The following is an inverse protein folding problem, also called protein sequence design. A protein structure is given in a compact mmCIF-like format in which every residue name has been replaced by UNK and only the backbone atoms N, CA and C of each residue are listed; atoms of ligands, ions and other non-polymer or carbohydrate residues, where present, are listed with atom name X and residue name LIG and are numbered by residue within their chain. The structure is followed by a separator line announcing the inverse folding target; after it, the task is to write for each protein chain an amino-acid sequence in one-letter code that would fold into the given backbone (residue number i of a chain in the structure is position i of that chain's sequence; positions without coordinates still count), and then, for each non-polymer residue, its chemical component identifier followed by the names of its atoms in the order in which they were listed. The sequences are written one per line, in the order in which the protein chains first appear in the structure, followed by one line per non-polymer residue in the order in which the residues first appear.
data_IF_227206898924
#
_entry.id   IF_227206898924
#
_cell.length_a   1.000
_cell.length_b   1.000
_cell.length_c   1.000
_cell.angle_alpha   90.00
_cell.angle_beta   90.00
_cell.angle_gamma   90.00
#
_symmetry.space_group_name_H-M   'P 1'
#
loop_
_entity.id
_entity.type
_entity.pdbx_description
1 polymer ?
#
# COMPACT_ATOMS: atom_id res chain seq x y z
N UNK A 1 -19.96 -16.81 1.36
CA UNK A 1 -19.31 -16.06 0.43
C UNK A 1 -18.81 -16.54 -0.78
N UNK A 2 -19.16 -15.89 -1.76
CA UNK A 2 -19.01 -16.01 -2.91
C UNK A 2 -17.44 -16.07 -3.55
N UNK A 3 -16.59 -17.46 -3.44
CA UNK A 3 -15.11 -17.49 -3.90
C UNK A 3 -15.13 -16.52 -4.88
N UNK A 4 -15.40 -16.22 -5.78
CA UNK A 4 -15.48 -15.15 -7.07
C UNK A 4 -14.98 -13.86 -6.83
N UNK A 5 -16.01 -13.66 -6.06
CA UNK A 5 -16.30 -12.17 -5.79
C UNK A 5 -15.09 -11.71 -4.57
N UNK A 6 -14.46 -12.74 -3.77
CA UNK A 6 -13.72 -12.60 -2.84
C UNK A 6 -12.41 -12.66 -3.48
N UNK A 7 -12.29 -13.26 -4.37
CA UNK A 7 -10.98 -13.37 -5.54
C UNK A 7 -10.48 -12.16 -6.06
N UNK A 8 -11.85 -11.76 -6.41
CA UNK A 8 -11.59 -10.36 -7.34
C UNK A 8 -11.00 -9.34 -6.43
N UNK A 9 -11.91 -8.81 -5.23
CA UNK A 9 -11.94 -8.23 -4.04
C UNK A 9 -9.96 -8.36 -3.72
N UNK A 10 -9.46 -9.11 -3.41
CA UNK A 10 -7.75 -9.60 -3.16
C UNK A 10 -7.14 -9.45 -4.24
N UNK A 11 -7.75 -9.47 -5.71
CA UNK A 11 -6.82 -9.11 -6.77
C UNK A 11 -6.46 -7.75 -6.38
N UNK A 12 -7.96 -6.89 -6.61
CA UNK A 12 -7.57 -5.70 -6.99
C UNK A 12 -6.75 -4.86 -5.35
N UNK A 13 -7.00 -5.18 -4.21
CA UNK A 13 -5.92 -5.09 -3.28
C UNK A 13 -4.40 -5.56 -3.39
N UNK A 14 -4.27 -6.08 -4.34
CA UNK A 14 -2.42 -6.65 -4.26
C UNK A 14 -2.56 -5.52 -5.35
N UNK A 15 -3.52 -5.12 -6.42
CA UNK A 15 -2.82 -4.14 -7.56
C UNK A 15 -2.46 -2.50 -6.80
N UNK A 16 -3.75 -2.51 -5.76
CA UNK A 16 -3.35 -1.15 -4.88
C UNK A 16 -1.54 -1.33 -4.44
N UNK A 17 -1.65 -2.31 -3.79
CA UNK A 17 -0.14 -2.59 -2.77
C UNK A 17 1.15 -2.13 -3.77
N UNK A 18 0.42 -2.84 -5.07
CA UNK A 18 1.70 -2.78 -5.93
C UNK A 18 1.85 -1.49 -6.87
N UNK A 19 1.17 -0.64 -6.94
CA UNK A 19 0.90 1.21 -7.02
C UNK A 19 1.67 1.57 -6.22
N UNK A 20 0.98 1.49 -4.82
CA UNK A 20 1.76 2.28 -4.03
C UNK A 20 3.33 2.13 -3.57
N UNK A 21 3.40 1.06 -3.60
CA UNK A 21 4.92 0.68 -3.51
C UNK A 21 5.81 1.28 -4.34
N UNK A 22 5.54 1.38 -5.83
CA UNK A 22 6.09 2.30 -7.29
C UNK A 22 6.04 3.93 -6.64
N UNK A 23 5.10 4.13 -5.95
CA UNK A 23 4.83 5.69 -5.56
C UNK A 23 5.59 5.75 -4.47
N UNK A 24 5.88 4.94 -3.26
CA UNK A 24 6.91 4.77 -2.32
C UNK A 24 8.32 4.87 -2.95
N UNK A 25 8.89 3.69 -3.90
CA UNK A 25 10.03 3.71 -4.42
C UNK A 25 10.15 5.26 -5.21
N UNK A 26 9.33 5.74 -5.87
CA UNK A 26 9.62 6.79 -6.20
C UNK A 26 10.21 8.03 -5.65
N UNK A 27 9.10 7.81 -4.82
CA UNK A 27 9.31 9.14 -3.75
C UNK A 27 10.52 8.79 -2.88
N UNK A 28 11.18 8.09 -2.41
CA UNK A 28 11.84 7.46 -1.70
C UNK A 28 13.20 7.87 -2.30
N UNK A 29 13.53 7.58 -3.99
CA UNK A 29 14.44 7.79 -4.97
C UNK A 29 14.46 9.59 -5.30
N UNK A 30 13.26 10.08 -4.90
CA UNK A 30 13.76 12.16 -4.79
C UNK A 30 14.45 11.62 -3.52
N UNK A 31 14.22 11.01 -2.66
CA UNK A 31 14.43 11.34 -1.58
C UNK A 31 16.42 11.62 -1.27
N UNK A 32 16.60 10.52 -1.93
CA UNK A 32 18.06 10.61 -1.88
C UNK A 32 18.79 11.23 -2.75
N UNK A 33 18.15 11.90 -3.90
CA UNK A 33 18.76 13.04 -4.73
C UNK A 33 18.56 14.41 -4.17
N UNK A 34 17.68 14.36 -3.03
CA UNK A 34 17.10 15.71 -2.67
C UNK A 34 17.85 17.11 -1.44
N UNK A 35 18.42 18.09 -1.90
CA UNK A 35 19.47 18.22 -1.01
C UNK A 35 19.21 19.32 0.18
N UNK A 36 18.09 19.45 0.20
CA UNK A 36 16.77 19.87 1.28
C UNK A 36 16.10 19.02 1.80
N UNK A 37 16.90 19.03 3.01
CA UNK A 37 16.32 17.78 4.46
C UNK A 37 15.46 18.42 4.33
N UNK A 38 14.64 19.50 4.52
CA UNK A 38 13.57 20.22 5.75
C UNK A 38 12.21 19.95 4.29
N UNK A 39 12.52 20.01 3.22
CA UNK A 39 11.44 19.45 2.49
C UNK A 39 11.06 17.81 2.78
N UNK A 40 11.81 17.56 2.69
CA UNK A 40 11.66 15.89 3.51
C UNK A 40 10.57 15.65 4.56
N UNK A 41 10.70 16.50 5.81
CA UNK A 41 10.29 16.47 6.59
C UNK A 41 8.77 17.28 6.78
N UNK A 42 8.42 17.82 5.65
CA UNK A 42 7.44 18.49 5.39
C UNK A 42 6.29 17.65 4.96
N UNK A 43 6.58 17.53 3.62
CA UNK A 43 5.41 16.76 2.47
C UNK A 43 5.87 15.67 2.05
N UNK A 44 6.99 15.07 1.99
CA UNK A 44 7.44 13.94 1.69
C UNK A 44 7.24 12.70 2.96
N UNK A 45 7.45 13.04 4.25
CA UNK A 45 7.39 12.68 5.28
C UNK A 45 5.92 12.34 5.15
N UNK A 46 4.61 13.02 5.54
CA UNK A 46 3.56 12.54 5.08
C UNK A 46 3.29 12.07 4.03
N UNK A 47 3.72 12.12 2.81
CA UNK A 47 2.99 11.25 2.07
C UNK A 47 3.44 9.95 1.60
N UNK A 48 5.13 9.40 2.21
CA UNK A 48 5.46 8.51 2.29
C UNK A 48 4.36 7.54 3.63
N UNK A 49 4.32 8.20 4.95
CA UNK A 49 3.11 7.61 6.04
C UNK A 49 2.04 6.99 5.04
N UNK A 50 1.30 8.12 4.65
CA UNK A 50 0.11 8.12 4.08
C UNK A 50 0.11 6.73 2.78
N UNK A 51 1.03 6.35 2.39
CA UNK A 51 1.10 5.10 0.96
C UNK A 51 1.49 3.92 1.94
N UNK A 52 2.37 3.85 3.12
CA UNK A 52 2.19 3.00 4.14
C UNK A 52 1.03 2.75 4.24
N UNK A 53 0.53 3.74 5.24
CA UNK A 53 -1.02 3.06 5.60
C UNK A 53 -2.21 2.61 4.29
N UNK A 54 -2.09 3.11 3.45
CA UNK A 54 -2.98 2.11 2.53
C UNK A 54 -2.26 0.84 2.15
N UNK A 55 -1.23 0.71 2.15
CA UNK A 55 -0.39 -0.84 2.00
C UNK A 55 -0.90 -1.76 2.86
N UNK A 56 -1.14 -1.20 4.58
CA UNK A 56 -1.45 -1.80 5.52
C UNK A 56 -3.04 -2.30 5.54
N UNK A 57 -3.46 -0.93 5.10
CA UNK A 57 -5.25 -1.15 4.71
C UNK A 57 -5.58 -2.34 4.02
N UNK A 58 -4.63 -2.39 2.74
CA UNK A 58 -4.76 -3.17 1.97
C UNK A 58 -4.13 -5.17 2.15
N UNK A 59 -3.74 -4.77 2.47
CA UNK A 59 -2.64 -5.87 3.55
C UNK A 59 -3.79 -6.41 4.31
N UNK A 60 -4.45 -5.86 4.93
CA UNK A 60 -5.42 -6.25 5.74
C UNK A 60 -6.59 -6.73 5.84
N UNK A 61 -7.33 -5.96 4.31
CA UNK A 61 -8.65 -6.66 3.57
C UNK A 61 -8.24 -7.92 3.13
N UNK A 62 -7.05 -8.13 2.57
CA UNK A 62 -6.44 -9.71 1.99
C UNK A 62 -6.51 -10.42 2.87
N UNK A 63 -5.74 -10.06 4.28
CA UNK A 63 -5.91 -10.96 5.28
C UNK A 63 -7.65 -11.56 6.17
N UNK A 64 -8.47 -10.86 6.07
CA UNK A 64 -9.28 -11.10 6.48
C UNK A 64 -10.59 -11.56 5.76
N UNK A 65 -10.52 -11.48 4.18
CA UNK A 65 -10.70 -11.92 2.82
C UNK A 65 -10.66 -13.17 3.06
N UNK A 66 -9.20 -13.73 3.08
CA UNK A 66 -8.70 -15.19 3.12
C UNK A 66 -9.24 -15.56 4.39
N UNK A 67 -9.44 -15.39 5.32
CA UNK A 67 -9.70 -15.81 6.90
C UNK A 67 -10.79 -16.23 6.47
N UNK A 68 -12.09 -15.18 5.89
CA UNK A 68 -13.39 -16.09 5.46
C UNK A 68 -13.11 -16.81 4.57
N UNK A 69 -12.81 -16.88 3.26
CA UNK A 69 -12.91 -17.80 2.31
C UNK A 69 -12.16 -19.05 2.60
N UNK A 70 -11.13 -18.94 3.95
CA UNK A 70 -10.66 -19.71 4.30
C UNK A 70 -10.27 -20.25 5.46
N UNK A 71 -11.62 -20.56 6.24
CA UNK A 71 -11.36 -20.47 7.88
C UNK A 71 -9.96 -21.69 8.15
N UNK A 72 -9.53 -22.47 8.39
CA UNK A 72 -8.98 -23.13 8.52
C UNK A 72 -7.34 -22.36 8.56
#
# INVERSE_FOLDING_TARGET
MNTTTAKRVIKRQFNIIVDEEKKLKRILSMETNDEHPEALFGGLYTRVEQHLDEIVKAQNKIVLLQSIVNPD
#
